data_IF_558780280382
#
_entry.id   IF_558780280382
#
_cell.length_a   1.000
_cell.length_b   1.000
_cell.length_c   1.000
_cell.angle_alpha   90.00
_cell.angle_beta   90.00
_cell.angle_gamma   90.00
#
_symmetry.space_group_name_H-M   'P 1'
#
loop_
_entity.id
_entity.type
_entity.pdbx_description
1 polymer ?
#
# COMPACT_ATOMS: atom_id res chain seq x y z
N UNK A 1 -8.85 -17.68 -35.86
CA UNK A 1 -9.65 -18.31 -35.00
C UNK A 1 -10.10 -16.64 -34.21
N UNK A 2 -10.98 -15.96 -34.05
CA UNK A 2 -10.96 -14.94 -33.60
C UNK A 2 -11.85 -15.39 -32.13
N UNK A 3 -10.58 -14.84 -30.85
CA UNK A 3 -11.20 -15.94 -29.50
C UNK A 3 -11.83 -14.63 -28.65
N UNK A 4 -12.57 -13.91 -28.98
CA UNK A 4 -13.35 -12.65 -28.67
C UNK A 4 -14.78 -12.54 -29.48
N UNK A 5 -15.65 -12.70 -28.80
CA UNK A 5 -16.91 -12.07 -29.31
C UNK A 5 -17.10 -10.32 -28.83
N UNK A 6 -17.27 -9.54 -29.30
CA UNK A 6 -18.19 -8.32 -28.15
C UNK A 6 -19.75 -8.54 -28.78
N UNK A 7 -20.51 -8.58 -28.05
CA UNK A 7 -22.07 -8.54 -27.72
C UNK A 7 -22.38 -7.17 -27.07
N UNK A 8 -22.56 -6.16 -28.22
CA UNK A 8 -23.07 -4.96 -28.03
C UNK A 8 -24.79 -5.27 -27.20
N UNK A 9 -24.79 -5.19 -25.66
CA UNK A 9 -26.07 -5.20 -24.78
C UNK A 9 -25.53 -3.59 -24.43
N UNK A 10 -26.66 -2.65 -24.81
CA UNK A 10 -26.73 -0.96 -24.19
C UNK A 10 -26.23 -0.59 -23.00
N UNK A 11 -26.41 -1.54 -22.45
CA UNK A 11 -26.32 -1.28 -20.65
C UNK A 11 -25.11 -2.10 -20.01
N UNK A 12 -24.36 -2.86 -20.88
CA UNK A 12 -23.50 -3.86 -20.44
C UNK A 12 -22.38 -4.06 -21.54
N UNK A 13 -21.17 -3.72 -21.23
CA UNK A 13 -19.99 -4.24 -21.70
C UNK A 13 -19.42 -6.11 -21.26
N UNK A 14 -20.27 -6.89 -21.92
CA UNK A 14 -20.07 -8.37 -21.64
C UNK A 14 -18.79 -8.27 -23.06
N UNK A 15 -17.67 -9.23 -21.88
CA UNK A 15 -16.47 -9.68 -23.16
C UNK A 15 -16.54 -11.40 -22.64
N UNK A 16 -17.10 -12.21 -23.36
CA UNK A 16 -16.64 -13.83 -23.51
C UNK A 16 -15.42 -14.13 -23.74
N UNK A 17 -14.64 -15.00 -22.71
CA UNK A 17 -13.28 -15.30 -23.53
C UNK A 17 -13.65 -16.82 -23.27
N UNK A 18 -13.48 -17.50 -24.08
CA UNK A 18 -13.51 -19.10 -24.46
C UNK A 18 -12.10 -19.35 -24.20
N UNK A 19 -11.83 -20.73 -23.22
CA UNK A 19 -10.38 -21.09 -23.15
C UNK A 19 -10.58 -22.85 -23.49
N UNK A 20 -9.78 -22.74 -24.37
CA UNK A 20 -9.83 -24.15 -25.29
C UNK A 20 -9.22 -25.06 -24.58
N UNK A 21 -8.40 -24.76 -22.99
CA UNK A 21 -8.05 -25.89 -22.51
C UNK A 21 -8.60 -25.61 -20.88
N UNK A 22 -8.87 -26.84 -20.29
CA UNK A 22 -9.49 -26.91 -18.73
C UNK A 22 -8.37 -26.03 -17.35
N UNK A 23 -7.30 -25.54 -18.24
CA UNK A 23 -5.92 -24.96 -17.32
C UNK A 23 -5.13 -24.05 -18.16
N UNK A 24 -4.61 -23.08 -17.42
CA UNK A 24 -4.21 -21.79 -18.41
C UNK A 24 -3.75 -20.46 -17.71
N UNK A 25 -3.48 -19.78 -18.02
CA UNK A 25 -2.63 -18.51 -17.44
C UNK A 25 -3.44 -17.69 -18.34
N UNK A 26 -4.45 -16.56 -17.54
CA UNK A 26 -4.94 -15.37 -18.55
C UNK A 26 -3.85 -14.41 -17.67
N UNK A 27 -3.28 -12.88 -18.84
CA UNK A 27 -2.22 -12.15 -18.54
C UNK A 27 -3.72 -10.87 -19.10
N UNK A 28 -3.85 -10.01 -18.13
CA UNK A 28 -4.58 -9.02 -18.44
C UNK A 28 -3.72 -7.75 -18.41
N UNK A 29 -3.85 -7.05 -18.99
CA UNK A 29 -2.91 -5.76 -19.21
C UNK A 29 -4.09 -4.78 -18.79
N UNK A 30 -4.59 -3.96 -17.09
CA UNK A 30 -4.90 -3.44 -16.47
C UNK A 30 -4.81 -2.95 -14.76
N UNK A 31 -5.39 -2.14 -14.99
CA UNK A 31 -5.12 -0.67 -13.68
C UNK A 31 -5.69 -1.44 -12.26
N UNK A 32 -6.10 -3.01 -12.34
CA UNK A 32 -6.47 -3.88 -11.31
C UNK A 32 -5.64 -5.07 -11.30
N UNK A 33 -5.37 -5.31 -9.85
CA UNK A 33 -4.72 -6.45 -9.48
C UNK A 33 -5.87 -7.26 -8.75
N UNK A 34 -5.03 -8.72 -8.58
CA UNK A 34 -5.63 -9.85 -8.14
C UNK A 34 -5.01 -10.01 -6.30
N UNK A 35 -6.03 -9.46 -5.62
CA UNK A 35 -6.10 -9.78 -3.99
C UNK A 35 -7.06 -10.79 -3.50
N UNK A 36 -6.27 -11.99 -3.20
CA UNK A 36 -7.60 -12.94 -2.16
C UNK A 36 -8.35 -13.48 -3.28
N UNK A 37 -8.41 -13.56 -4.64
CA UNK A 37 -9.10 -14.53 -5.74
C UNK A 37 -9.89 -12.97 -5.90
N UNK A 38 -9.53 -11.75 -5.79
CA UNK A 38 -10.96 -10.84 -5.98
C UNK A 38 -9.75 -9.99 -6.84
N UNK A 39 -10.55 -9.12 -7.95
CA UNK A 39 -9.99 -7.84 -8.75
C UNK A 39 -10.19 -6.70 -8.21
N UNK A 40 -9.49 -6.04 -7.78
CA UNK A 40 -9.36 -5.03 -6.81
C UNK A 40 -8.56 -3.83 -7.45
N UNK A 41 -8.86 -2.65 -7.63
CA UNK A 41 -8.18 -1.21 -8.10
C UNK A 41 -6.72 -1.56 -7.83
N UNK A 42 -5.73 -1.36 -8.70
CA UNK A 42 -4.61 -0.78 -7.94
C UNK A 42 -4.50 0.09 -7.33
N UNK A 43 -3.65 0.20 -6.11
CA UNK A 43 -3.31 1.45 -5.59
C UNK A 43 -2.11 1.58 -5.24
N UNK A 44 -1.54 2.92 -5.17
CA UNK A 44 -0.20 3.80 -5.09
C UNK A 44 0.16 2.91 -3.15
N UNK A 45 1.20 2.02 -3.41
CA UNK A 45 1.46 1.39 -2.50
C UNK A 45 2.96 1.78 -1.80
N UNK A 46 3.73 2.07 -1.04
CA UNK A 46 4.73 2.09 -0.30
C UNK A 46 5.47 1.72 1.15
N UNK A 47 6.08 1.02 0.78
CA UNK A 47 6.47 -0.44 1.80
C UNK A 47 7.78 0.33 2.37
N UNK A 48 8.14 0.66 3.81
CA UNK A 48 9.48 1.36 4.39
C UNK A 48 9.55 -0.08 5.43
N UNK A 49 11.05 0.49 5.24
CA UNK A 49 11.79 -0.46 6.37
C UNK A 49 12.84 0.13 7.68
N UNK A 50 13.23 -0.15 8.40
CA UNK A 50 13.50 -0.11 9.43
C UNK A 50 14.71 1.63 9.35
N UNK A 51 15.45 1.06 8.02
CA UNK A 51 16.75 1.67 7.72
C UNK A 51 16.65 2.96 6.79
N UNK A 52 15.45 3.40 6.75
CA UNK A 52 14.42 4.26 5.76
C UNK A 52 14.69 3.76 4.29
N UNK A 53 15.05 2.33 4.25
CA UNK A 53 15.08 2.10 2.80
C UNK A 53 13.42 2.00 2.76
N UNK A 54 12.87 1.92 1.43
CA UNK A 54 11.42 1.99 1.00
C UNK A 54 11.38 1.15 -0.50
N UNK A 55 9.70 0.63 -1.02
CA UNK A 55 9.48 0.07 -2.33
C UNK A 55 8.62 0.99 -2.64
N UNK A 56 8.47 1.48 -3.97
CA UNK A 56 7.37 1.85 -4.47
C UNK A 56 6.78 1.13 -5.58
N UNK A 57 5.53 0.64 -5.50
CA UNK A 57 4.87 0.00 -6.95
C UNK A 57 4.83 0.95 -8.06
N UNK A 58 4.52 0.44 -9.32
CA UNK A 58 4.70 1.50 -10.66
C UNK A 58 3.56 2.30 -10.53
N UNK A 59 2.58 2.57 -10.03
CA UNK A 59 1.59 3.14 -9.30
C UNK A 59 2.10 4.42 -8.49
N UNK A 60 3.22 4.27 -7.18
CA UNK A 60 3.69 5.12 -6.38
C UNK A 60 5.09 5.75 -7.17
N UNK A 61 5.34 5.54 -8.39
CA UNK A 61 6.66 5.55 -9.32
C UNK A 61 6.72 7.38 -9.20
N UNK A 62 7.97 7.78 -8.22
CA UNK A 62 8.12 9.38 -7.93
C UNK A 62 8.12 9.78 -6.35
N UNK A 63 7.32 8.70 -4.99
CA UNK A 63 7.39 9.33 -3.87
C UNK A 63 8.96 8.59 -3.71
N UNK A 64 8.92 9.34 -2.53
CA UNK A 64 10.66 8.77 -1.80
C UNK A 64 10.20 9.00 -0.11
N UNK A 65 11.17 8.48 0.37
CA UNK A 65 10.64 8.07 1.59
C UNK A 65 11.77 8.96 2.23
N UNK A 66 12.38 9.49 3.38
CA UNK A 66 12.98 10.15 4.33
C UNK A 66 12.71 9.55 5.49
N UNK A 67 13.96 8.64 6.52
CA UNK A 67 14.20 8.82 7.76
C UNK A 67 14.81 10.13 8.25
N UNK A 68 13.83 10.53 9.13
CA UNK A 68 14.51 11.89 9.80
C UNK A 68 15.23 11.32 11.31
N UNK A 69 14.20 10.35 11.81
CA UNK A 69 14.99 10.30 13.45
C UNK A 69 14.86 9.16 13.63
N UNK A 70 14.94 8.38 14.87
CA UNK A 70 14.45 7.07 14.78
C UNK A 70 13.35 6.83 15.47
N UNK A 71 12.53 6.01 14.31
CA UNK A 71 10.62 5.83 14.67
C UNK A 71 10.36 6.96 13.71
N UNK A 72 11.04 7.66 13.32
CA UNK A 72 10.33 9.38 12.45
C UNK A 72 10.46 8.92 11.00
N UNK A 73 9.36 8.96 9.87
CA UNK A 73 9.68 8.67 8.12
C UNK A 73 8.84 9.38 8.11
N UNK A 74 9.50 10.27 6.75
CA UNK A 74 8.89 11.53 6.24
C UNK A 74 8.23 11.05 4.72
N UNK A 75 7.07 10.59 4.05
CA UNK A 75 7.08 10.54 2.34
C UNK A 75 6.74 11.75 1.84
N UNK A 76 7.36 12.03 0.92
CA UNK A 76 7.31 12.89 -0.12
C UNK A 76 6.58 12.71 -1.21
N UNK A 77 6.08 13.54 -2.10
CA UNK A 77 5.80 14.09 -3.44
C UNK A 77 4.37 13.10 -3.70
N UNK A 78 3.45 12.89 -2.43
CA UNK A 78 2.32 12.45 -2.40
C UNK A 78 1.15 13.23 -1.91
N UNK A 79 -0.16 13.21 -1.90
CA UNK A 79 -1.28 14.13 -1.61
C UNK A 79 -1.99 13.67 -0.57
N UNK A 80 -1.19 12.87 0.31
CA UNK A 80 -1.80 12.34 1.53
C UNK A 80 -2.17 10.94 1.56
N UNK A 81 -2.86 10.11 1.99
CA UNK A 81 -3.14 9.24 2.08
C UNK A 81 -4.30 8.59 0.70
N UNK A 82 -4.16 7.91 0.30
CA UNK A 82 -5.26 7.07 -0.66
C UNK A 82 -6.95 7.67 -0.02
N UNK A 83 -7.41 7.94 -0.99
CA UNK A 83 -8.94 8.57 -0.39
C UNK A 83 -9.72 7.23 -0.94
N UNK A 84 -9.50 6.27 -1.40
CA UNK A 84 -10.85 5.35 -2.08
C UNK A 84 -10.92 4.64 -0.58
N UNK A 85 -12.24 4.65 -0.05
CA UNK A 85 -12.67 3.59 0.77
C UNK A 85 -12.29 2.50 0.90
N UNK A 86 -12.35 1.72 -0.47
CA UNK A 86 -12.20 0.20 -0.80
C UNK A 86 -11.16 -0.14 -0.07
N UNK A 87 -9.76 1.03 0.28
CA UNK A 87 -8.19 0.58 0.35
C UNK A 87 -8.23 1.51 1.81
N UNK A 88 -8.47 2.33 1.86
CA UNK A 88 -7.80 3.36 2.94
C UNK A 88 -8.88 3.02 4.49
N UNK A 89 -9.91 1.98 4.67
CA UNK A 89 -10.70 2.27 5.80
C UNK A 89 -10.79 3.90 5.95
N UNK A 90 -11.32 3.60 7.39
CA UNK A 90 -11.76 5.43 8.19
C UNK A 90 -9.44 5.55 8.54
N UNK A 91 -8.84 4.87 8.29
CA UNK A 91 -7.59 5.09 9.29
C UNK A 91 -6.26 5.31 8.38
N UNK A 92 -6.42 5.64 7.04
CA UNK A 92 -5.90 5.69 6.02
C UNK A 92 -5.10 4.69 5.10
N UNK A 93 -5.10 3.42 4.98
CA UNK A 93 -4.67 2.32 4.39
C UNK A 93 -3.33 2.18 4.77
N UNK A 94 -2.90 2.46 6.03
CA UNK A 94 -1.53 1.53 6.85
C UNK A 94 -1.71 0.22 6.74
N UNK A 95 -0.93 -0.59 6.53
CA UNK A 95 -0.73 -1.63 6.96
C UNK A 95 0.49 -1.93 7.92
N UNK A 96 0.03 -2.09 9.24
CA UNK A 96 1.25 -2.27 10.34
C UNK A 96 1.80 -4.12 10.61
N UNK A 97 2.49 -4.21 10.75
CA UNK A 97 3.56 -5.29 10.86
C UNK A 97 2.89 -6.08 12.39
N UNK A 98 2.28 -7.25 11.89
CA UNK A 98 2.13 -8.01 13.04
C UNK A 98 2.65 -9.14 13.28
N UNK A 99 2.70 -9.70 14.22
CA UNK A 99 3.32 -10.62 15.25
C UNK A 99 2.62 -12.08 14.79
N UNK A 100 3.24 -13.40 15.26
CA UNK A 100 2.77 -14.85 15.11
C UNK A 100 1.40 -15.21 15.90
N UNK A 101 1.65 -14.12 17.00
CA UNK A 101 0.39 -14.16 17.47
C UNK A 101 -0.56 -13.17 17.28
N UNK A 102 -0.67 -12.22 15.96
CA UNK A 102 -1.75 -11.57 15.48
C UNK A 102 -1.53 -10.18 16.13
N UNK A 103 -0.74 -10.01 17.04
CA UNK A 103 -0.55 -8.94 17.96
C UNK A 103 0.41 -7.77 17.14
N UNK A 104 -0.15 -6.42 16.48
CA UNK A 104 1.01 -5.98 16.10
C UNK A 104 1.89 -5.70 16.94
N UNK A 105 3.31 -4.80 16.30
CA UNK A 105 4.72 -4.96 16.95
C UNK A 105 4.47 -3.68 17.25
N UNK A 106 4.41 -2.69 16.78
CA UNK A 106 4.30 -1.23 17.08
C UNK A 106 2.86 -0.54 17.14
N UNK A 107 3.46 0.59 17.08
CA UNK A 107 2.26 2.23 17.58
C UNK A 107 2.43 2.73 16.11
N UNK A 108 1.28 3.04 14.80
CA UNK A 108 1.86 4.14 14.16
C UNK A 108 0.91 5.15 14.52
N UNK A 109 1.03 6.36 14.79
CA UNK A 109 0.78 7.72 14.40
C UNK A 109 1.31 8.22 13.03
N UNK A 110 0.47 9.14 12.64
CA UNK A 110 0.77 10.25 11.55
C UNK A 110 0.07 11.44 11.34
N UNK A 111 1.12 12.42 10.30
CA UNK A 111 0.40 13.64 10.15
C UNK A 111 0.31 14.00 8.88
N UNK A 112 -0.62 14.19 8.27
CA UNK A 112 -0.34 14.93 6.79
C UNK A 112 -0.02 16.11 6.92
N UNK A 113 0.74 17.15 6.10
CA UNK A 113 0.95 18.28 6.11
C UNK A 113 0.78 18.90 5.20
N UNK A 114 0.86 20.47 4.95
CA UNK A 114 0.09 21.12 3.83
C UNK A 114 0.33 21.23 2.60
N UNK A 115 1.87 20.77 2.44
CA UNK A 115 1.91 20.27 1.59
C UNK A 115 1.28 18.45 0.76
N UNK A 116 0.87 18.02 1.32
CA UNK A 116 0.79 17.13 1.20
C UNK A 116 1.35 15.43 1.15
N UNK A 117 2.89 16.04 1.98
CA UNK A 117 3.46 15.01 2.76
C UNK A 117 3.15 14.34 3.72
N UNK A 118 3.62 12.89 4.05
CA UNK A 118 3.00 12.68 5.34
C UNK A 118 4.19 12.08 6.17
N UNK A 119 4.16 12.52 7.61
CA UNK A 119 4.66 12.36 8.75
C UNK A 119 4.85 11.19 9.35
N UNK A 120 5.08 10.07 9.52
CA UNK A 120 4.72 8.47 9.90
C UNK A 120 5.69 8.68 11.16
N UNK A 121 5.14 8.38 12.51
CA UNK A 121 5.99 8.02 13.54
C UNK A 121 5.35 6.87 13.96
N UNK A 122 6.66 6.08 14.28
CA UNK A 122 6.57 4.71 15.14
C UNK A 122 6.64 4.59 16.06
N UNK A 123 6.21 4.13 17.92
CA UNK A 123 6.33 3.67 18.92
C UNK A 123 6.00 2.17 19.34
N UNK A 124 7.19 2.13 20.29
CA UNK A 124 7.07 0.68 20.76
C UNK A 124 5.39 0.11 21.53
N UNK A 125 5.06 -1.00 20.87
CA UNK A 125 4.12 -1.13 21.61
C UNK A 125 4.29 -2.58 22.16
N UNK A 126 3.97 -2.39 23.77
CA UNK A 126 3.62 -3.62 24.49
C UNK A 126 2.34 -4.35 24.83
N UNK A 127 2.65 -5.68 25.14
CA UNK A 127 1.11 -6.16 25.04
C UNK A 127 1.28 -6.67 26.26
N UNK A 128 0.89 -5.92 27.87
CA UNK A 128 0.42 -6.92 28.81
C UNK A 128 -0.13 -7.77 29.36
N UNK A 129 -1.24 -8.05 28.50
CA UNK A 129 -1.95 -8.76 28.70
C UNK A 129 -1.32 -10.70 27.99
N UNK A 130 -0.33 -10.57 27.12
CA UNK A 130 0.34 -11.64 26.81
C UNK A 130 1.38 -12.63 27.99
N UNK A 131 1.58 -13.66 27.36
CA UNK A 131 2.36 -14.01 28.45
C UNK A 131 3.99 -13.45 27.87
N UNK A 132 4.63 -13.76 29.18
CA UNK A 132 6.26 -12.96 29.06
C UNK A 132 6.68 -13.09 27.90
N UNK A 133 7.11 -14.11 27.60
CA UNK A 133 8.19 -14.21 26.13
C UNK A 133 7.25 -13.49 24.78
N UNK A 134 6.26 -13.28 24.84
CA UNK A 134 5.28 -13.02 23.52
C UNK A 134 4.64 -10.94 23.86
N UNK A 135 5.06 -10.55 25.07
CA UNK A 135 4.54 -9.13 25.19
C UNK A 135 5.36 -8.29 24.57
N UNK A 136 6.29 -8.54 23.42
CA UNK A 136 7.00 -7.49 22.76
C UNK A 136 7.97 -6.93 23.69
N UNK A 137 8.32 -6.62 24.75
CA UNK A 137 9.23 -6.18 25.73
C UNK A 137 10.69 -6.06 24.74
N UNK A 138 11.29 -4.89 24.88
CA UNK A 138 12.24 -4.98 24.10
C UNK A 138 13.32 -3.79 25.42
N UNK A 139 14.69 -4.07 25.81
CA UNK A 139 15.55 -3.33 26.62
C UNK A 139 15.98 -2.40 26.12
N UNK A 140 15.43 -1.01 26.99
CA UNK A 140 15.80 0.52 26.69
C UNK A 140 14.36 0.99 26.07
N UNK A 141 13.25 0.61 25.98
CA UNK A 141 12.16 0.81 25.39
C UNK A 141 11.27 0.59 26.12
N UNK A 142 10.05 1.61 26.42
CA UNK A 142 9.00 1.81 27.20
C UNK A 142 7.56 1.69 26.29
N UNK A 143 6.76 1.15 26.84
CA UNK A 143 5.34 1.06 25.69
C UNK A 143 5.35 2.91 24.96
N UNK A 144 4.73 3.36 23.94
CA UNK A 144 4.85 4.27 23.45
C UNK A 144 5.71 5.31 23.39
N UNK A 145 7.10 4.55 23.51
CA UNK A 145 8.51 5.43 23.28
C UNK A 145 8.73 4.96 21.68
N UNK A 146 9.30 6.25 20.94
CA UNK A 146 9.89 5.92 19.81
C UNK A 146 10.93 5.16 19.41
N UNK A 147 10.09 4.30 18.10
CA UNK A 147 11.37 3.27 17.89
C UNK A 147 11.15 3.01 16.21
N UNK A 148 12.34 2.66 15.69
CA UNK A 148 12.46 2.03 13.89
C UNK A 148 11.74 1.09 14.00
N UNK A 149 10.86 0.58 12.95
CA UNK A 149 9.55 -0.50 12.48
C UNK A 149 10.94 -1.75 12.64
N UNK A 150 10.44 -3.18 13.31
CA UNK A 150 11.32 -3.78 13.46
C UNK A 150 11.60 -4.74 12.53
N UNK A 151 12.90 -5.22 12.93
CA UNK A 151 14.06 -5.95 11.68
C UNK A 151 13.16 -6.76 11.03
N UNK A 152 13.60 -6.76 9.38
CA UNK A 152 12.75 -7.72 8.47
C UNK A 152 11.51 -7.52 8.51
N UNK A 153 10.80 -6.28 9.34
CA UNK A 153 9.22 -6.31 9.23
C UNK A 153 9.15 -4.75 8.65
N UNK A 154 8.29 -4.35 7.68
CA UNK A 154 7.88 -3.41 6.48
C UNK A 154 6.49 -3.13 7.55
N UNK A 155 6.75 -1.83 6.80
CA UNK A 155 4.90 -0.52 6.93
C UNK A 155 4.90 -0.49 5.61
N UNK A 156 3.22 -0.52 5.64
CA UNK A 156 3.17 -0.66 3.85
C UNK A 156 2.05 0.60 3.98
N UNK A 157 2.16 1.85 3.30
CA UNK A 157 1.38 2.81 3.21
C UNK A 157 0.64 3.18 1.97
N UNK A 158 -0.56 3.14 1.85
CA UNK A 158 -1.47 3.46 0.56
C UNK A 158 -1.24 5.01 0.40
N UNK A 159 -0.96 5.30 -0.46
CA UNK A 159 -1.02 7.11 -0.84
C UNK A 159 -1.47 7.43 -1.78
N UNK A 160 -1.68 8.79 -1.96
CA UNK A 160 -2.47 9.33 -3.18
C UNK A 160 -1.54 9.57 -3.93
N UNK A 161 -1.24 10.17 -5.30
CA UNK A 161 -0.19 10.35 -6.17
C UNK A 161 -0.83 11.45 -6.70
N UNK A 162 0.03 12.55 -6.61
CA UNK A 162 -0.54 13.67 -7.53
C UNK A 162 -0.60 13.67 -9.04
N UNK A 163 -1.92 14.33 -10.08
CA UNK A 163 -2.26 14.13 -11.16
C UNK A 163 -0.73 13.99 -12.37
N UNK A 164 0.46 14.75 -12.25
CA UNK A 164 1.38 14.82 -12.48
C UNK A 164 2.46 13.87 -12.28
N UNK A 165 2.31 12.73 -11.49
CA UNK A 165 2.62 11.42 -11.53
C UNK A 165 3.31 10.98 -12.74
N UNK A 166 4.53 10.64 -12.79
CA UNK A 166 4.76 9.67 -14.04
C UNK A 166 4.02 8.67 -14.51
N UNK A 167 3.36 7.73 -13.47
CA UNK A 167 2.29 6.66 -13.95
C UNK A 167 1.23 7.70 -14.11
N UNK A 168 0.63 8.36 -13.74
CA UNK A 168 -0.37 9.27 -14.31
C UNK A 168 -0.08 9.54 -15.75
N UNK A 169 0.77 10.90 -15.88
CA UNK A 169 0.76 11.07 -17.27
C UNK A 169 0.96 10.08 -18.35
N UNK A 170 1.71 9.09 -17.73
CA UNK A 170 1.55 7.79 -19.17
C UNK A 170 0.22 6.91 -19.32
N UNK A 171 -0.83 7.01 -18.38
CA UNK A 171 -2.10 6.64 -18.36
C UNK A 171 -2.88 7.70 -19.39
N UNK A 172 -2.50 9.19 -18.71
CA UNK A 172 -3.26 10.32 -19.73
C UNK A 172 -2.74 9.96 -21.32
N UNK A 173 -1.29 9.81 -21.69
CA UNK A 173 -0.98 10.14 -23.20
C UNK A 173 -1.23 8.40 -23.75
N UNK A 174 -1.79 7.15 -23.21
CA UNK A 174 -2.53 5.95 -23.81
C UNK A 174 -3.64 6.12 -23.89
N UNK A 175 -4.56 7.34 -23.00
CA UNK A 175 -5.83 7.81 -23.31
C UNK A 175 -6.36 8.43 -24.50
N UNK A 176 -5.43 9.62 -24.45
CA UNK A 176 -5.54 10.45 -25.24
C UNK A 176 -4.67 10.07 -27.05
N UNK A 177 -3.95 9.04 -26.90
CA UNK A 177 -3.36 8.42 -28.21
C UNK A 177 -4.22 7.39 -29.19
N UNK A 178 -5.44 7.08 -28.66
CA UNK A 178 -6.69 6.24 -29.20
C UNK A 178 -7.30 7.56 -29.67
#
# INVERSE_FOLDING_TARGET
MAVYERQHDSERKLYIIQFPQKSGTITLNTDYTVVDGFMKKSSPIIKIWQDGKYETNDESEGATVERLSEGVYLIKNVLGFNADAAWGGVDGGVEIPICKNKLPLIWVDYTVLDDGSIKLMTYHREHPSAPEFARNKRAGYADGDLIDIPVGRSIAVRVQMPENSIWNQQQKKLTEGQ
#
